data_IF_310223309647
#
_entry.id   IF_310223309647
#
_cell.length_a   1.000
_cell.length_b   1.000
_cell.length_c   1.000
_cell.angle_alpha   90.00
_cell.angle_beta   90.00
_cell.angle_gamma   90.00
#
_symmetry.space_group_name_H-M   'P 1'
#
loop_
_entity.id
_entity.type
_entity.pdbx_description
1 polymer ?
#
# COMPACT_ATOMS: atom_id res chain seq x y z
N UNK A 1 4.32 12.09 -4.60
CA UNK A 1 3.70 13.04 -5.96
C UNK A 1 2.57 12.96 -4.76
N UNK A 2 2.20 14.45 -4.47
CA UNK A 2 0.71 14.47 -4.02
C UNK A 2 -0.36 14.97 -4.98
N UNK A 3 -0.94 14.13 -5.04
CA UNK A 3 -2.16 14.36 -6.62
C UNK A 3 -3.27 15.22 -6.42
N UNK A 4 -3.76 15.32 -5.31
CA UNK A 4 -4.81 16.17 -4.67
C UNK A 4 -4.60 16.43 -3.01
N UNK A 5 -4.93 17.63 -2.43
CA UNK A 5 -4.85 17.66 -0.88
C UNK A 5 -4.91 16.41 0.04
N UNK A 6 -4.43 16.22 0.78
CA UNK A 6 -4.22 14.76 1.34
C UNK A 6 -4.40 13.66 0.78
N UNK A 7 -4.24 13.69 -0.70
CA UNK A 7 -4.31 12.08 -1.35
C UNK A 7 -2.57 12.07 -1.77
N UNK A 8 -2.10 11.19 -1.82
CA UNK A 8 -0.40 10.77 -2.02
C UNK A 8 -0.43 9.80 -3.01
N UNK A 9 0.25 9.55 -4.09
CA UNK A 9 0.74 8.71 -5.16
C UNK A 9 2.16 8.29 -4.59
N UNK A 10 2.85 7.04 -4.49
CA UNK A 10 4.15 6.42 -4.44
C UNK A 10 3.67 5.01 -5.08
N UNK A 11 5.12 4.22 -5.67
CA UNK A 11 5.28 3.03 -6.33
C UNK A 11 4.74 1.81 -5.16
N UNK A 12 5.80 1.79 -4.37
CA UNK A 12 5.67 0.70 -3.48
C UNK A 12 5.76 1.02 -2.02
N UNK A 13 6.75 1.78 -1.18
CA UNK A 13 6.34 2.17 0.50
C UNK A 13 7.03 3.81 0.02
N UNK A 14 6.05 4.38 0.72
CA UNK A 14 6.67 6.20 0.67
C UNK A 14 8.55 6.73 0.98
N UNK A 15 9.06 5.37 1.65
CA UNK A 15 10.43 6.08 1.63
C UNK A 15 11.42 4.35 1.18
N UNK A 16 10.45 3.45 0.23
CA UNK A 16 11.92 2.90 -0.74
C UNK A 16 10.48 2.24 -1.64
N UNK A 17 11.46 1.95 -2.79
CA UNK A 17 10.29 1.84 -4.08
C UNK A 17 10.09 0.40 -4.41
N UNK A 18 10.84 -0.47 -3.76
CA UNK A 18 11.10 -2.27 -3.87
C UNK A 18 10.86 -2.76 -2.81
N UNK A 19 10.20 -2.23 -1.26
CA UNK A 19 9.79 -3.21 -0.72
C UNK A 19 8.15 -3.14 -0.67
N UNK A 20 7.47 -4.15 -0.34
CA UNK A 20 6.28 -4.15 0.02
C UNK A 20 5.63 -2.73 1.07
N UNK A 21 4.67 -2.71 0.82
CA UNK A 21 3.60 -1.41 1.88
C UNK A 21 2.74 -2.04 2.95
N UNK A 22 1.21 -2.71 2.10
CA UNK A 22 0.38 -3.71 2.98
C UNK A 22 0.91 -5.16 3.06
N UNK A 23 2.33 -6.18 2.70
CA UNK A 23 2.13 -7.04 2.60
C UNK A 23 3.58 -7.56 2.75
N UNK A 24 3.53 -8.99 3.18
CA UNK A 24 5.22 -9.44 3.56
C UNK A 24 5.13 -10.68 3.72
N UNK A 25 6.06 -11.50 3.16
CA UNK A 25 6.77 -12.43 2.49
C UNK A 25 6.62 -13.80 3.74
N UNK A 26 5.83 -14.55 4.00
CA UNK A 26 5.64 -15.53 4.85
C UNK A 26 5.51 -17.38 4.21
N UNK A 27 6.90 -18.11 4.46
CA UNK A 27 7.03 -19.10 3.60
C UNK A 27 7.12 -18.89 2.15
N UNK A 28 7.86 -18.12 1.54
CA UNK A 28 7.61 -17.74 0.59
C UNK A 28 6.24 -17.22 -0.26
N UNK A 29 5.24 -17.12 0.61
CA UNK A 29 4.05 -16.47 -0.07
C UNK A 29 3.91 -15.22 0.66
N UNK A 30 3.57 -14.15 -0.57
CA UNK A 30 2.94 -12.97 0.18
C UNK A 30 1.74 -12.47 1.03
N UNK A 31 1.55 -11.94 2.09
CA UNK A 31 0.29 -12.55 2.60
C UNK A 31 0.36 -10.91 3.30
N UNK A 32 -1.08 -10.27 4.06
CA UNK A 32 -1.12 -9.29 4.59
C UNK A 32 -0.13 -9.01 5.77
N UNK A 33 0.37 -7.76 5.63
CA UNK A 33 1.27 -7.25 6.82
C UNK A 33 0.40 -7.02 7.95
N UNK A 34 0.86 -7.86 9.28
CA UNK A 34 0.28 -6.90 10.28
C UNK A 34 -0.32 -5.57 10.47
N UNK A 35 -1.22 -4.91 11.17
CA UNK A 35 -1.62 -3.41 10.38
C UNK A 35 -0.93 -2.67 11.33
N UNK A 36 -0.23 -3.32 12.54
CA UNK A 36 0.80 -2.36 13.08
C UNK A 36 2.21 -2.41 12.29
N UNK A 37 2.61 -2.93 11.93
CA UNK A 37 3.78 -3.10 10.66
C UNK A 37 3.58 -2.16 9.48
N UNK A 38 2.32 -2.41 8.80
CA UNK A 38 1.95 -1.02 7.72
C UNK A 38 1.67 0.19 8.43
N UNK A 39 1.36 0.15 9.95
CA UNK A 39 1.24 1.71 9.99
C UNK A 39 2.34 2.10 10.34
N UNK A 40 3.74 1.56 10.56
CA UNK A 40 4.98 1.79 10.74
C UNK A 40 5.39 2.55 9.32
N UNK A 41 5.18 1.67 8.55
CA UNK A 41 5.14 1.98 6.54
C UNK A 41 5.03 3.28 6.71
N UNK A 42 3.98 3.79 7.10
CA UNK A 42 3.17 4.60 6.67
C UNK A 42 4.00 6.45 7.30
N UNK A 43 4.53 6.16 8.54
CA UNK A 43 4.95 7.10 9.55
C UNK A 43 5.03 8.14 8.65
N UNK A 44 6.56 7.79 7.50
CA UNK A 44 6.67 8.81 6.40
C UNK A 44 6.00 9.92 5.94
N UNK A 45 4.58 9.37 6.16
CA UNK A 45 3.41 10.69 5.11
C UNK A 45 3.20 11.21 5.99
N UNK A 46 2.61 12.28 5.58
CA UNK A 46 2.19 13.31 6.28
C UNK A 46 0.81 13.64 6.78
N UNK A 47 0.57 13.56 8.11
CA UNK A 47 -0.26 13.48 9.16
C UNK A 47 -2.26 14.03 8.70
N UNK A 48 -1.85 14.93 7.53
CA UNK A 48 -3.00 15.45 6.73
C UNK A 48 -3.23 14.52 5.42
N UNK A 49 -2.44 12.83 4.98
CA UNK A 49 -2.98 12.37 4.84
C UNK A 49 -4.14 11.71 4.58
N UNK A 50 -5.31 11.60 3.93
CA UNK A 50 -6.47 10.80 4.13
C UNK A 50 -6.34 9.50 3.13
N UNK A 51 -5.74 9.56 2.01
CA UNK A 51 -5.59 8.51 0.84
C UNK A 51 -4.29 8.26 0.30
N UNK A 52 -3.51 6.66 0.36
CA UNK A 52 -2.35 6.57 -0.23
C UNK A 52 -2.67 5.63 -0.93
N UNK A 53 -2.20 5.99 -1.87
CA UNK A 53 -2.32 5.28 -3.46
C UNK A 53 -0.87 4.54 -3.78
N UNK A 54 -1.01 2.95 -3.49
CA UNK A 54 0.30 2.73 -3.85
C UNK A 54 -0.03 1.90 -4.80
N UNK A 55 1.15 0.63 -4.98
CA UNK A 55 1.42 -0.16 -6.30
C UNK A 55 1.96 -1.98 -5.66
N UNK A 56 3.02 -1.96 -6.81
CA UNK A 56 4.40 -3.14 -6.30
C UNK A 56 3.49 -4.70 -5.91
N UNK A 57 2.84 -4.58 -5.18
CA UNK A 57 2.52 -6.33 -4.82
C UNK A 57 1.67 -6.79 -5.98
N UNK A 58 1.00 -6.42 -6.82
CA UNK A 58 0.51 -6.65 -8.22
C UNK A 58 -1.28 -6.93 -7.20
N UNK A 59 -1.24 -6.86 -6.14
CA UNK A 59 -2.83 -6.97 -5.33
C UNK A 59 -3.61 -6.50 -5.08
N UNK A 60 -4.79 -5.97 -5.76
CA UNK A 60 -6.10 -5.03 -5.05
C UNK A 60 -6.00 -5.18 -3.77
N UNK A 61 -5.95 -4.09 -3.47
CA UNK A 61 -5.80 -3.94 -1.87
C UNK A 61 -7.20 -2.50 -1.29
N UNK A 62 -7.92 -2.64 -0.31
CA UNK A 62 -8.20 -1.28 0.11
C UNK A 62 -8.14 -1.92 1.68
N UNK A 63 -7.53 -1.13 2.56
CA UNK A 63 -7.08 -0.99 3.97
C UNK A 63 -7.36 0.34 4.28
N UNK A 64 -8.30 0.38 5.29
CA UNK A 64 -8.35 1.60 6.19
C UNK A 64 -7.60 1.38 7.58
N UNK A 65 -6.67 2.47 7.81
CA UNK A 65 -5.69 2.65 8.81
C UNK A 65 -6.43 3.38 10.19
N UNK A 66 -6.76 2.91 11.35
CA UNK A 66 -7.37 3.48 12.44
C UNK A 66 -6.86 4.79 12.54
N UNK A 67 -7.09 6.00 12.89
CA UNK A 67 -6.61 7.22 12.76
C UNK A 67 -6.07 7.60 11.86
N UNK A 68 -5.75 7.26 10.64
CA UNK A 68 -5.13 7.45 9.69
C UNK A 68 -5.25 7.20 7.99
N UNK A 69 -4.84 7.17 6.84
CA UNK A 69 -5.26 7.38 5.72
C UNK A 69 -5.83 5.69 5.10
N UNK A 70 -6.41 5.92 4.41
CA UNK A 70 -6.91 4.50 3.58
C UNK A 70 -6.21 4.57 2.86
N UNK A 71 -5.07 3.04 2.46
CA UNK A 71 -4.46 2.85 1.94
C UNK A 71 -5.24 1.92 0.35
N UNK A 72 -5.00 2.74 -0.94
CA UNK A 72 -5.78 1.36 -1.76
C UNK A 72 -4.69 1.69 -3.02
N UNK A 73 -4.47 0.13 -3.65
CA UNK A 73 -3.85 -0.61 -4.39
C UNK A 73 -4.94 -1.21 -5.25
N UNK A 74 -4.45 -0.83 -6.66
CA UNK A 74 -5.99 -1.18 -7.52
C UNK A 74 -5.32 -2.11 -8.09
N UNK A 75 -3.72 -3.04 -7.93
CA UNK A 75 -3.25 -4.11 -8.37
C UNK A 75 -2.94 -3.64 -9.36
N UNK A 76 -2.23 -4.82 -10.40
CA UNK A 76 -1.83 -4.95 -11.84
C UNK A 76 -2.96 -5.02 -13.05
N UNK A 77 -2.53 -4.15 -13.96
CA UNK A 77 -3.26 -4.55 -15.32
C UNK A 77 -2.35 -5.62 -15.85
N UNK A 78 -1.38 -5.15 -16.20
CA UNK A 78 -0.55 -6.31 -17.10
C UNK A 78 0.25 -7.36 -16.48
N UNK A 79 -0.14 -7.51 -15.18
CA UNK A 79 0.37 -8.49 -14.35
C UNK A 79 -0.12 -8.40 -13.09
N UNK A 80 -1.29 -8.97 -12.83
CA UNK A 80 -2.52 -9.13 -11.79
C UNK A 80 -2.15 -10.80 -10.64
N UNK A 81 -1.89 -10.48 -9.92
CA UNK A 81 -1.40 -10.94 -8.90
C UNK A 81 -2.03 -12.35 -8.66
N UNK A 82 -3.24 -12.45 -8.75
CA UNK A 82 -4.18 -13.58 -9.42
C UNK A 82 -5.26 -13.82 -10.22
N UNK A 83 -5.40 -14.79 -10.62
CA UNK A 83 -6.20 -15.01 -11.72
C UNK A 83 -7.42 -15.73 -10.97
N UNK A 84 -9.08 -14.84 -11.07
CA UNK A 84 -10.16 -15.34 -10.37
C UNK A 84 -11.28 -15.71 -11.21
N UNK A 85 -10.65 -15.68 -12.67
CA UNK A 85 -11.30 -16.22 -13.49
C UNK A 85 -12.21 -17.61 -13.73
#
# INVERSE_FOLDING_TARGET
>A
LEIAPGIIAFHARPDHDEKYLADTIVNGRLVRAPLTAIRRRLKALDPACRIALCGHSHRAELIRIPDGPVIFNPGSIGCPAYDDS
#
